data_IF_614347064001
#
_entry.id   IF_614347064001
#
_cell.length_a   1.000
_cell.length_b   1.000
_cell.length_c   1.000
_cell.angle_alpha   90.00
_cell.angle_beta   90.00
_cell.angle_gamma   90.00
#
_symmetry.space_group_name_H-M   'P 1'
#
loop_
_entity.id
_entity.type
_entity.pdbx_description
1 polymer ?
#
# COMPACT_ATOMS: atom_id res chain seq x y z
N UNK A 1 29.10 -32.16 45.09
CA UNK A 1 27.88 -32.46 44.41
C UNK A 1 27.21 -31.51 43.17
N UNK A 2 28.04 -31.67 42.04
CA UNK A 2 27.67 -30.62 40.95
C UNK A 2 26.58 -30.98 40.46
N UNK A 3 25.40 -30.41 40.01
CA UNK A 3 24.17 -30.79 38.79
C UNK A 3 24.49 -30.15 37.66
N UNK A 4 24.62 -31.11 36.23
CA UNK A 4 25.04 -31.00 35.11
C UNK A 4 24.02 -29.66 34.44
N UNK A 5 24.26 -28.52 34.47
CA UNK A 5 23.30 -27.51 33.55
C UNK A 5 23.19 -28.84 32.30
N UNK A 6 22.51 -28.74 31.78
CA UNK A 6 21.66 -29.58 30.55
C UNK A 6 20.20 -29.15 30.48
N UNK A 7 20.28 -27.87 30.13
CA UNK A 7 18.63 -27.15 30.05
C UNK A 7 19.07 -26.26 29.15
N UNK A 8 19.79 -25.68 28.30
CA UNK A 8 20.14 -24.13 27.99
C UNK A 8 20.44 -24.40 25.74
N UNK A 9 20.84 -25.58 25.61
CA UNK A 9 20.46 -25.96 24.14
C UNK A 9 19.66 -25.91 23.69
N UNK A 10 18.32 -26.18 23.95
CA UNK A 10 16.81 -27.08 23.71
C UNK A 10 16.23 -25.44 23.44
N UNK A 11 16.60 -24.81 23.93
CA UNK A 11 15.73 -23.82 24.14
C UNK A 11 16.20 -22.27 23.50
N UNK A 12 17.71 -22.27 22.97
CA UNK A 12 18.31 -21.43 22.41
C UNK A 12 18.38 -21.53 20.79
N UNK A 13 18.36 -23.18 20.11
CA UNK A 13 17.74 -24.02 19.30
C UNK A 13 16.20 -23.75 19.01
N UNK A 14 15.47 -23.51 19.74
CA UNK A 14 13.74 -23.16 19.70
C UNK A 14 13.55 -21.65 19.50
N UNK A 15 14.23 -20.56 20.25
CA UNK A 15 14.41 -19.27 20.00
C UNK A 15 14.77 -19.21 19.30
N UNK A 16 15.75 -19.25 17.85
CA UNK A 16 16.56 -19.14 17.03
C UNK A 16 15.84 -19.53 15.85
N UNK A 17 15.10 -20.58 15.85
CA UNK A 17 14.09 -21.36 14.64
C UNK A 17 13.17 -20.15 14.80
N UNK A 18 12.18 -19.81 16.16
CA UNK A 18 11.29 -18.85 15.82
C UNK A 18 11.87 -17.28 15.73
N UNK A 19 12.66 -17.43 15.77
CA UNK A 19 13.51 -15.82 15.30
C UNK A 19 13.42 -15.55 13.49
N UNK A 20 13.78 -16.70 12.91
CA UNK A 20 13.94 -16.86 11.73
C UNK A 20 12.63 -16.64 10.59
N UNK A 21 12.09 -17.67 11.59
CA UNK A 21 10.59 -17.72 10.81
C UNK A 21 10.07 -16.34 11.13
N UNK A 22 9.82 -15.30 12.36
CA UNK A 22 9.30 -14.29 12.22
C UNK A 22 10.31 -13.35 11.35
N UNK A 23 11.46 -13.68 11.28
CA UNK A 23 12.20 -12.27 10.06
C UNK A 23 11.64 -12.91 8.74
N UNK A 24 11.39 -14.38 8.10
CA UNK A 24 10.64 -14.69 7.33
C UNK A 24 9.19 -14.15 6.59
N UNK A 25 8.57 -14.18 8.10
CA UNK A 25 7.37 -13.62 7.91
C UNK A 25 7.24 -11.82 7.83
N UNK A 26 7.56 -10.86 8.39
CA UNK A 26 8.04 -10.06 8.29
C UNK A 26 8.56 -9.04 6.84
N UNK A 27 9.49 -10.29 6.40
CA UNK A 27 9.77 -9.97 4.42
C UNK A 27 8.82 -10.28 3.73
N UNK A 28 8.73 -11.05 4.12
CA UNK A 28 7.02 -11.51 3.18
C UNK A 28 5.90 -10.55 3.19
N UNK A 29 5.42 -10.15 3.71
CA UNK A 29 4.50 -9.17 4.27
C UNK A 29 4.63 -7.75 3.99
N UNK A 30 6.51 -7.57 3.95
CA UNK A 30 6.88 -6.27 3.64
C UNK A 30 7.08 -6.08 2.11
N UNK A 31 7.05 -7.52 1.11
CA UNK A 31 7.38 -8.04 0.06
C UNK A 31 5.82 -7.51 -0.83
N UNK A 32 4.57 -8.55 -0.21
CA UNK A 32 3.48 -7.97 -0.51
C UNK A 32 2.73 -7.06 -0.50
N UNK A 33 2.76 -6.41 1.02
CA UNK A 33 2.73 -5.04 1.05
C UNK A 33 2.79 -3.71 -0.35
N UNK A 34 4.30 -3.84 -0.49
CA UNK A 34 5.04 -2.97 -1.41
C UNK A 34 4.37 -3.64 -2.56
N UNK A 35 4.44 -4.62 -3.41
CA UNK A 35 3.62 -5.00 -4.57
C UNK A 35 2.28 -5.12 -4.20
N UNK A 36 1.26 -4.76 -3.00
CA UNK A 36 0.00 -3.94 -3.29
C UNK A 36 -0.13 -2.60 -3.33
N UNK A 37 0.91 -2.12 -2.59
CA UNK A 37 0.96 -0.23 -3.62
C UNK A 37 0.89 -0.31 -4.70
N UNK A 38 2.01 -1.17 -5.53
CA UNK A 38 2.36 -0.85 -6.54
C UNK A 38 1.31 -1.03 -7.64
N UNK A 39 0.73 -2.41 -7.39
CA UNK A 39 -0.64 -2.92 -8.05
C UNK A 39 -1.60 -1.60 -7.88
N UNK A 40 -2.13 -1.20 -6.89
CA UNK A 40 -3.21 -0.12 -6.56
C UNK A 40 -2.70 1.30 -7.22
N UNK A 41 -1.41 1.93 -7.54
CA UNK A 41 -0.97 3.03 -8.41
C UNK A 41 -1.13 2.56 -10.05
N UNK A 42 -0.58 1.58 -10.35
CA UNK A 42 -0.52 1.11 -11.74
C UNK A 42 -2.09 1.14 -11.89
N UNK A 43 -3.37 0.13 -11.10
CA UNK A 43 -4.79 -0.01 -11.57
C UNK A 43 -5.36 1.71 -12.02
N UNK A 44 -5.30 2.19 -10.82
CA UNK A 44 -5.83 3.62 -11.15
C UNK A 44 -4.93 4.66 -12.30
N UNK A 45 -3.75 4.56 -12.38
CA UNK A 45 -2.72 5.51 -13.01
C UNK A 45 -3.30 4.86 -14.42
N UNK A 46 -2.91 3.62 -14.75
CA UNK A 46 -3.07 2.86 -15.72
C UNK A 46 -4.55 3.32 -16.44
N UNK A 47 -6.05 3.20 -16.07
CA UNK A 47 -6.92 3.69 -16.21
C UNK A 47 -6.75 4.98 -16.49
N UNK A 48 -6.46 5.73 -16.06
CA UNK A 48 -6.38 7.43 -16.46
C UNK A 48 -5.27 7.38 -17.53
N UNK A 49 -4.51 6.75 -18.20
CA UNK A 49 -3.62 6.60 -19.42
C UNK A 49 -4.21 6.27 -20.62
N UNK A 50 -4.83 4.65 -19.74
CA UNK A 50 -6.01 4.15 -21.33
C UNK A 50 -7.14 5.10 -21.44
N UNK A 51 -7.42 6.00 -20.97
CA UNK A 51 -9.00 6.80 -21.29
C UNK A 51 -7.80 7.96 -21.83
N UNK A 52 -7.49 8.89 -21.31
CA UNK A 52 -6.43 9.59 -22.04
C UNK A 52 -6.50 8.96 -23.39
N UNK A 53 -5.60 7.97 -23.25
CA UNK A 53 -5.01 7.22 -24.89
C UNK A 53 -6.30 7.13 -26.20
N UNK A 54 -7.27 6.87 -25.09
CA UNK A 54 -8.79 7.18 -26.36
C UNK A 54 -9.47 8.24 -26.27
N UNK A 55 -9.46 9.18 -25.64
CA UNK A 55 -9.86 10.03 -26.09
C UNK A 55 -8.99 10.93 -27.10
N UNK A 56 -7.68 10.68 -27.14
CA UNK A 56 -6.78 11.43 -28.12
C UNK A 56 -7.08 10.65 -29.51
N UNK A 57 -7.19 9.20 -29.19
CA UNK A 57 -7.28 8.13 -30.86
C UNK A 57 -9.06 8.78 -31.18
N UNK A 58 -9.88 9.16 -30.38
CA UNK A 58 -11.21 10.06 -30.90
C UNK A 58 -11.02 11.38 -31.48
N UNK A 59 -10.14 11.84 -30.96
CA UNK A 59 -9.99 13.40 -31.32
C UNK A 59 -9.07 13.77 -32.48
N UNK A 60 -8.04 12.58 -33.09
CA UNK A 60 -7.52 12.31 -34.16
C UNK A 60 -8.28 12.05 -35.35
N UNK A 61 -9.67 11.81 -34.78
CA UNK A 61 -10.30 11.73 -36.08
C UNK A 61 -11.02 12.85 -36.77
N UNK A 62 -10.81 12.96 -38.31
CA UNK A 62 -11.21 14.32 -39.01
C UNK A 62 -12.70 14.47 -39.17
N UNK A 63 -13.67 13.89 -38.61
CA UNK A 63 -15.01 13.66 -38.71
C UNK A 63 -15.73 14.39 -37.38
N UNK A 64 -16.29 15.31 -38.58
CA UNK A 64 -17.04 16.24 -37.63
C UNK A 64 -18.73 15.70 -36.80
N UNK A 65 -18.72 14.14 -37.21
CA UNK A 65 -19.43 13.08 -36.22
C UNK A 65 -18.80 13.05 -34.95
N UNK A 66 -17.61 12.46 -35.51
CA UNK A 66 -17.05 11.73 -34.28
C UNK A 66 -16.77 12.71 -33.55
N UNK A 67 -16.56 14.05 -34.17
CA UNK A 67 -16.03 15.06 -32.80
C UNK A 67 -17.29 15.27 -31.84
N UNK A 68 -18.22 15.87 -32.23
CA UNK A 68 -19.45 15.54 -31.51
C UNK A 68 -19.95 14.59 -30.69
N UNK A 69 -19.49 13.25 -30.80
CA UNK A 69 -19.53 11.86 -30.08
C UNK A 69 -18.38 12.45 -29.09
N UNK A 70 -16.99 12.37 -28.96
CA UNK A 70 -16.02 12.44 -28.89
C UNK A 70 -16.12 13.28 -27.33
N UNK A 71 -17.28 14.66 -27.61
CA UNK A 71 -17.22 15.82 -26.43
C UNK A 71 -18.06 15.49 -26.17
N UNK A 72 -19.20 14.26 -26.18
CA UNK A 72 -20.05 13.93 -25.28
C UNK A 72 -19.49 12.75 -24.10
N UNK A 73 -19.06 11.97 -24.76
CA UNK A 73 -18.22 10.65 -24.00
C UNK A 73 -17.56 11.61 -23.01
N UNK A 74 -16.04 12.51 -23.89
CA UNK A 74 -15.01 12.92 -22.55
C UNK A 74 -16.08 13.47 -21.22
N UNK A 75 -17.35 14.70 -21.46
CA UNK A 75 -18.24 14.85 -20.07
C UNK A 75 -18.88 13.94 -19.27
N UNK A 76 -18.97 12.98 -20.14
CA UNK A 76 -19.32 11.72 -19.52
C UNK A 76 -18.03 10.93 -18.55
N UNK A 77 -16.90 10.87 -18.88
CA UNK A 77 -15.81 10.14 -18.54
C UNK A 77 -15.06 11.28 -16.94
N UNK A 78 -15.44 12.34 -17.60
CA UNK A 78 -15.14 13.34 -15.98
C UNK A 78 -15.05 13.25 -14.93
N UNK A 79 -16.08 12.21 -14.06
CA UNK A 79 -16.47 11.69 -13.35
C UNK A 79 -15.40 10.75 -12.83
N UNK A 80 -15.19 9.83 -14.19
CA UNK A 80 -14.42 8.79 -13.83
C UNK A 80 -12.79 8.60 -13.83
N UNK A 81 -12.70 10.16 -14.13
CA UNK A 81 -10.91 10.61 -13.91
C UNK A 81 -10.77 10.81 -12.48
N UNK A 82 -12.13 11.49 -11.80
CA UNK A 82 -12.20 12.07 -10.78
C UNK A 82 -11.68 10.56 -9.59
N UNK A 83 -12.72 9.74 -9.64
CA UNK A 83 -12.90 8.48 -8.91
C UNK A 83 -10.94 8.40 -9.14
N UNK A 84 -10.25 7.94 -10.34
CA UNK A 84 -9.27 6.92 -10.46
C UNK A 84 -8.15 8.10 -9.69
N UNK A 85 -8.26 9.27 -9.86
CA UNK A 85 -7.53 10.30 -9.32
C UNK A 85 -6.98 10.10 -7.68
N UNK A 86 -8.53 10.13 -6.99
CA UNK A 86 -8.73 9.71 -5.99
C UNK A 86 -8.17 8.28 -5.28
N UNK A 87 -8.27 7.62 -6.19
CA UNK A 87 -7.73 6.33 -5.90
C UNK A 87 -5.95 6.42 -6.23
N UNK A 88 -5.62 7.29 -6.82
CA UNK A 88 -3.87 7.41 -7.18
C UNK A 88 -3.68 8.18 -5.30
N UNK A 89 -4.10 9.14 -5.35
CA UNK A 89 -4.12 9.95 -4.00
C UNK A 89 -4.26 9.12 -3.13
N UNK A 90 -5.13 7.96 -2.79
CA UNK A 90 -5.50 6.84 -1.89
C UNK A 90 -3.84 6.17 -1.88
N UNK A 91 -3.31 5.70 -2.99
CA UNK A 91 -2.68 4.67 -2.81
C UNK A 91 -0.90 5.44 -2.39
N UNK A 92 -1.35 7.23 -3.11
CA UNK A 92 -0.17 8.09 -2.38
C UNK A 92 0.08 8.41 -0.98
N UNK A 93 -1.04 8.23 -0.16
CA UNK A 93 -1.24 8.17 1.20
C UNK A 93 -1.02 6.73 1.88
N UNK A 94 -0.88 5.45 1.65
CA UNK A 94 -1.06 4.29 2.05
C UNK A 94 1.16 4.78 1.94
N UNK A 95 1.46 4.74 0.95
CA UNK A 95 3.02 4.85 0.60
C UNK A 95 3.93 5.68 1.67
N UNK A 96 3.16 6.97 2.00
CA UNK A 96 3.69 7.73 2.68
C UNK A 96 3.71 7.43 4.07
N UNK A 97 2.48 7.04 4.40
CA UNK A 97 2.52 6.24 5.92
C UNK A 97 3.01 4.77 6.04
N UNK A 98 3.84 4.32 4.95
CA UNK A 98 4.59 3.17 4.98
C UNK A 98 5.68 3.42 5.16
N UNK A 99 6.22 4.62 4.81
CA UNK A 99 7.20 5.31 5.03
C UNK A 99 7.46 6.20 6.56
N UNK A 100 6.42 6.99 7.00
CA UNK A 100 6.38 7.19 8.48
C UNK A 100 5.84 6.34 9.61
N UNK A 101 5.93 4.94 9.13
CA UNK A 101 5.93 4.02 9.87
C UNK A 101 7.64 3.33 10.10
N UNK A 102 8.02 3.48 8.62
CA UNK A 102 9.31 2.96 8.63
C UNK A 102 10.61 4.09 9.53
N UNK A 103 10.34 4.62 9.47
CA UNK A 103 11.46 5.79 9.73
C UNK A 103 11.00 6.32 11.19
N UNK A 104 9.68 6.35 11.63
CA UNK A 104 9.49 5.91 13.17
C UNK A 104 10.21 4.73 14.33
N UNK A 105 10.20 3.10 12.97
CA UNK A 105 10.92 2.08 13.66
C UNK A 105 12.75 2.35 13.46
N UNK A 106 13.08 3.16 12.06
CA UNK A 106 14.78 3.58 12.23
C UNK A 106 15.14 4.74 13.02
N UNK A 107 14.21 5.48 13.39
CA UNK A 107 14.88 6.14 14.61
C UNK A 107 15.17 5.55 16.00
N UNK A 108 14.10 4.43 16.29
CA UNK A 108 14.18 3.51 17.39
C UNK A 108 15.25 2.52 17.32
N UNK A 109 15.70 2.42 16.52
CA UNK A 109 16.80 1.97 16.63
C UNK A 109 18.40 2.34 16.55
N UNK A 110 18.13 3.73 15.69
CA UNK A 110 19.26 4.93 16.10
C UNK A 110 19.35 5.72 17.46
N UNK A 111 18.65 5.50 18.44
CA UNK A 111 18.45 5.45 19.90
C UNK A 111 19.61 4.49 20.25
N UNK A 112 21.04 4.81 20.85
CA UNK A 112 21.28 4.19 21.50
C UNK A 112 21.07 3.22 22.64
N UNK A 113 20.57 2.48 21.85
CA UNK A 113 20.27 1.07 22.85
C UNK A 113 21.22 -0.01 23.40
N UNK A 114 22.04 0.73 22.70
CA UNK A 114 23.58 -0.31 22.71
C UNK A 114 24.33 -0.44 24.23
N UNK A 115 24.04 0.44 25.10
CA UNK A 115 24.79 0.52 26.32
C UNK A 115 23.57 -0.08 27.55
N UNK A 116 22.22 -0.39 27.13
CA UNK A 116 21.65 -0.62 28.10
C UNK A 116 20.85 -2.20 27.55
N UNK A 117 21.50 -2.40 26.13
CA UNK A 117 20.77 -3.75 26.31
C UNK A 117 21.82 -4.90 26.30
N UNK A 118 23.14 -4.34 26.47
CA UNK A 118 24.52 -5.28 26.37
C UNK A 118 25.06 -6.10 27.78
N UNK A 119 23.80 -4.90 28.97
CA UNK A 119 24.32 -5.35 30.23
C UNK A 119 22.61 -6.79 30.47
N UNK A 120 21.62 -5.88 29.99
CA UNK A 120 20.70 -6.80 29.98
C UNK A 120 20.52 -7.73 28.96
N UNK A 121 20.15 -9.41 29.69
CA UNK A 121 19.98 -10.47 27.99
C UNK A 121 18.28 -10.22 27.91
N UNK A 122 17.69 -9.01 27.78
CA UNK A 122 16.77 -8.99 27.40
C UNK A 122 16.15 -8.65 25.94
N UNK A 123 15.33 -9.44 25.26
CA UNK A 123 14.91 -9.28 24.47
C UNK A 123 14.17 -8.42 23.63
N UNK A 124 15.07 -8.40 22.73
CA UNK A 124 14.63 -7.28 21.37
C UNK A 124 14.17 -6.20 21.59
N UNK A 125 15.14 -5.16 21.12
CA UNK A 125 14.41 -3.93 20.77
C UNK A 125 13.11 -3.30 21.57
N UNK A 126 12.86 -2.97 22.66
CA UNK A 126 11.35 -3.06 22.75
C UNK A 126 11.07 -1.55 22.40
N UNK A 127 10.16 -1.40 20.89
CA UNK A 127 9.81 -0.33 20.97
C UNK A 127 8.75 0.43 21.54
N UNK A 128 9.26 1.76 22.35
CA UNK A 128 8.70 2.44 23.47
C UNK A 128 7.14 2.22 23.21
N UNK A 129 6.19 1.39 24.36
CA UNK A 129 4.81 1.19 24.99
C UNK A 129 4.25 1.75 23.90
N UNK A 130 4.54 3.55 24.22
CA UNK A 130 3.96 4.84 23.47
C UNK A 130 3.60 5.16 21.95
N UNK A 131 4.82 4.03 21.36
CA UNK A 131 4.54 4.11 19.79
C UNK A 131 3.71 2.96 19.44
N UNK A 132 3.36 1.70 19.86
CA UNK A 132 2.20 1.13 19.17
C UNK A 132 1.02 1.37 19.45
N UNK A 133 0.11 2.25 20.16
CA UNK A 133 -0.83 2.94 19.41
C UNK A 133 -0.90 3.79 18.14
N UNK A 134 0.23 4.08 17.61
CA UNK A 134 1.00 5.13 16.51
C UNK A 134 0.38 4.07 15.53
N UNK A 135 1.11 3.19 15.60
CA UNK A 135 1.69 2.48 14.74
C UNK A 135 0.22 1.37 13.80
N UNK A 136 -0.35 0.74 15.35
CA UNK A 136 -1.46 0.48 15.22
C UNK A 136 -2.59 1.54 14.28
N UNK A 137 -2.69 2.37 14.51
CA UNK A 137 -3.60 3.65 14.25
C UNK A 137 -3.22 3.86 12.42
N UNK A 138 -1.82 3.90 12.00
CA UNK A 138 -1.39 4.49 10.91
C UNK A 138 -1.83 3.15 9.88
N UNK A 139 -1.44 1.92 10.70
CA UNK A 139 -2.01 0.46 9.76
C UNK A 139 -3.21 0.84 9.46
N UNK A 140 -4.31 0.88 10.91
CA UNK A 140 -5.89 1.11 10.42
C UNK A 140 -6.13 2.00 9.24
N UNK A 141 -5.20 3.58 9.12
CA UNK A 141 -5.52 4.42 8.35
C UNK A 141 -5.15 3.91 6.91
N UNK A 142 -3.97 2.94 7.02
CA UNK A 142 -3.36 2.38 5.19
C UNK A 142 -4.03 1.37 4.95
N UNK A 143 -4.99 0.73 5.76
CA UNK A 143 -6.17 -0.57 5.06
C UNK A 143 -7.18 -0.30 4.74
N UNK A 144 -7.83 1.46 5.58
CA UNK A 144 -8.89 2.17 5.13
C UNK A 144 -8.45 2.65 3.61
N UNK A 145 -7.00 3.21 3.41
CA UNK A 145 -7.01 4.12 1.97
C UNK A 145 -6.59 2.59 1.24
N UNK A 146 -6.27 1.78 1.16
CA UNK A 146 -6.30 0.60 0.17
C UNK A 146 -7.50 0.09 -0.07
N UNK A 147 -8.56 -0.30 0.42
CA UNK A 147 -9.94 -0.25 0.53
C UNK A 147 -10.71 0.77 -0.24
N UNK A 148 -10.06 2.32 -0.01
CA UNK A 148 -10.71 3.16 -0.87
C UNK A 148 -9.93 2.94 -2.38
N UNK A 149 -8.88 2.76 -2.58
CA UNK A 149 -8.21 3.15 -4.01
C UNK A 149 -8.83 2.38 -4.50
N UNK A 150 -9.14 0.79 -4.58
CA UNK A 150 -9.50 0.07 -4.63
C UNK A 150 -11.20 -0.16 -4.52
N UNK A 151 -12.25 0.65 -4.20
CA UNK A 151 -13.65 1.14 -3.84
C UNK A 151 -13.41 2.20 -5.09
N UNK A 152 -12.51 3.76 -5.40
CA UNK A 152 -12.17 4.38 -6.40
C UNK A 152 -12.15 3.58 -7.62
N UNK A 153 -11.53 2.97 -8.15
CA UNK A 153 -11.10 2.55 -9.34
C UNK A 153 -12.28 1.62 -9.86
N UNK A 154 -12.51 0.78 -8.90
CA UNK A 154 -14.11 -0.13 -9.54
C UNK A 154 -15.12 0.67 -9.80
N UNK A 155 -15.65 1.91 -9.00
CA UNK A 155 -16.30 2.86 -9.50
C UNK A 155 -16.14 3.79 -10.05
N UNK A 156 -14.76 4.26 -10.55
CA UNK A 156 -14.30 4.35 -11.93
C UNK A 156 -14.87 3.89 -12.99
N UNK A 157 -14.09 2.59 -12.82
CA UNK A 157 -14.66 1.82 -14.14
C UNK A 157 -15.97 1.11 -14.53
N UNK A 158 -16.87 1.22 -13.19
CA UNK A 158 -18.09 1.44 -13.56
C UNK A 158 -18.83 2.43 -14.20
N UNK A 159 -18.56 3.39 -13.86
CA UNK A 159 -18.68 4.86 -14.77
C UNK A 159 -18.56 4.79 -16.14
N UNK A 160 -17.70 4.35 -16.02
CA UNK A 160 -16.78 4.44 -17.93
C UNK A 160 -17.48 3.32 -18.60
N UNK A 161 -17.64 2.11 -18.15
CA UNK A 161 -18.39 1.14 -19.03
C UNK A 161 -19.84 1.80 -19.00
N UNK A 162 -20.79 2.57 -18.38
CA UNK A 162 -21.82 3.19 -18.14
C UNK A 162 -21.87 4.32 -18.99
N UNK A 163 -20.43 4.79 -19.44
CA UNK A 163 -20.66 5.73 -20.28
C UNK A 163 -20.49 5.26 -21.87
N UNK A 164 -19.98 3.96 -22.03
CA UNK A 164 -19.88 2.98 -23.54
C UNK A 164 -21.45 3.08 -24.04
N UNK A 165 -22.28 2.13 -22.48
CA UNK A 165 -23.38 2.14 -23.05
C UNK A 165 -23.89 3.18 -23.75
N UNK A 166 -24.31 3.94 -22.68
CA UNK A 166 -25.60 5.55 -23.23
C UNK A 166 -24.64 6.40 -24.75
N UNK A 167 -23.69 5.76 -25.32
CA UNK A 167 -23.19 6.10 -26.47
C UNK A 167 -23.35 5.49 -27.87
N UNK A 168 -23.93 4.03 -27.58
CA UNK A 168 -24.85 3.32 -28.31
C UNK A 168 -26.20 3.53 -28.54
N UNK A 169 -26.92 4.17 -27.51
CA UNK A 169 -28.07 4.41 -27.88
C UNK A 169 -28.45 5.83 -28.27
#
# INVERSE_FOLDING_TARGET
>A
MAHPKIIDGGAKVASEGSHDERKIAMAAVNAYGIEAIKATFLLNGGAIIALLALLSALYAKDSAYVAGAARLLTKSLIPAFKFFIGGVVSAAMIAGIGYLNWSILAQAYWQPADWHNFVERAEWATIPRWYNPLIETTRAIAIVCFFLSLFCFCRGAWIVAKAFLKVHL
#
